data_IF_945164080146
#
_entry.id   IF_945164080146
#
_cell.length_a   1.000
_cell.length_b   1.000
_cell.length_c   1.000
_cell.angle_alpha   90.00
_cell.angle_beta   90.00
_cell.angle_gamma   90.00
#
_symmetry.space_group_name_H-M   'P 1'
#
loop_
_entity.id
_entity.type
_entity.pdbx_description
1 polymer ?
#
# COMPACT_ATOMS: atom_id res chain seq x y z
N UNK A 1 -13.63 -36.21 33.55
CA UNK A 1 -13.40 -36.05 32.93
C UNK A 1 -13.27 -34.17 32.77
N UNK A 2 -11.89 -34.38 33.12
CA UNK A 2 -11.17 -33.11 33.60
C UNK A 2 -11.27 -31.89 32.01
N UNK A 3 -11.72 -30.79 32.45
CA UNK A 3 -12.44 -30.18 31.28
C UNK A 3 -10.88 -28.86 31.37
N UNK A 4 -10.36 -29.23 30.04
CA UNK A 4 -9.27 -28.28 30.03
C UNK A 4 -9.59 -26.54 30.07
N UNK A 5 -9.13 -25.64 30.34
CA UNK A 5 -9.41 -24.28 30.10
C UNK A 5 -8.76 -23.94 28.71
N UNK A 6 -9.70 -23.39 27.72
CA UNK A 6 -9.39 -22.61 26.37
C UNK A 6 -8.42 -21.30 26.79
N UNK A 7 -7.33 -21.88 26.10
CA UNK A 7 -6.35 -20.83 25.87
C UNK A 7 -6.97 -19.80 24.94
N UNK A 8 -7.64 -18.56 26.14
CA UNK A 8 -8.00 -17.61 25.53
C UNK A 8 -6.99 -16.94 24.61
N UNK A 9 -7.08 -16.76 23.03
CA UNK A 9 -6.30 -15.91 22.29
C UNK A 9 -6.39 -14.51 23.30
N UNK A 10 -5.38 -13.76 23.90
CA UNK A 10 -5.74 -12.98 24.29
C UNK A 10 -5.04 -12.06 23.06
N UNK A 11 -6.02 -11.09 21.98
CA UNK A 11 -5.39 -10.15 21.25
C UNK A 11 -4.73 -8.97 22.05
N UNK A 12 -3.18 -9.05 21.26
CA UNK A 12 -2.49 -7.88 21.99
C UNK A 12 -3.47 -6.42 21.79
N UNK A 13 -3.54 -5.60 22.55
CA UNK A 13 -3.91 -4.35 23.15
C UNK A 13 -4.06 -3.69 21.70
N UNK A 14 -4.98 -3.13 21.75
CA UNK A 14 -4.65 -1.65 20.24
C UNK A 14 -4.16 -0.85 20.78
N UNK A 15 -3.34 -0.50 19.36
CA UNK A 15 -2.59 0.46 19.89
C UNK A 15 -3.25 2.17 20.13
N UNK A 16 -2.11 2.34 21.32
CA UNK A 16 -2.99 3.42 21.47
C UNK A 16 -2.50 4.70 20.14
N UNK A 17 -3.09 5.63 19.80
CA UNK A 17 -2.76 6.59 18.66
C UNK A 17 -1.19 7.04 18.56
N UNK A 18 -0.63 7.42 19.66
CA UNK A 18 1.08 7.46 19.03
C UNK A 18 1.48 6.43 18.56
N UNK A 19 1.25 5.16 19.68
CA UNK A 19 2.14 3.80 18.83
C UNK A 19 1.94 3.22 17.83
N UNK A 20 0.50 3.80 17.07
CA UNK A 20 -0.09 3.92 15.62
C UNK A 20 1.01 4.64 15.08
N UNK A 21 1.09 5.93 15.42
CA UNK A 21 1.90 6.87 14.55
C UNK A 21 3.74 6.71 14.45
N UNK A 22 3.95 5.89 15.40
CA UNK A 22 5.67 5.88 15.84
C UNK A 22 6.01 4.38 15.07
N UNK A 23 4.94 3.47 14.88
CA UNK A 23 5.05 2.45 14.04
C UNK A 23 4.81 2.69 12.20
N UNK A 24 3.62 3.63 12.09
CA UNK A 24 3.63 4.10 10.84
C UNK A 24 4.81 4.69 10.10
N UNK A 25 5.33 5.59 11.06
CA UNK A 25 6.71 6.21 10.73
C UNK A 25 7.68 4.70 10.30
N UNK A 26 7.81 4.88 11.70
CA UNK A 26 9.04 3.18 10.73
C UNK A 26 8.87 2.80 9.66
N UNK A 27 7.54 2.55 9.40
CA UNK A 27 7.10 1.27 8.31
C UNK A 27 7.87 2.64 6.98
N UNK A 28 7.44 3.51 7.07
CA UNK A 28 7.59 4.05 5.84
C UNK A 28 9.39 4.64 5.95
N UNK A 29 10.10 4.64 7.16
CA UNK A 29 11.52 5.05 7.07
C UNK A 29 12.27 3.54 6.70
N UNK A 30 11.61 2.30 6.93
CA UNK A 30 11.65 1.01 6.36
C UNK A 30 11.54 1.06 5.05
N UNK A 31 10.67 1.26 4.13
CA UNK A 31 10.15 1.39 2.83
C UNK A 31 11.31 2.58 2.51
N UNK A 32 11.78 3.63 3.08
CA UNK A 32 13.02 4.56 2.42
C UNK A 32 14.16 3.92 2.58
N UNK A 33 14.27 2.64 3.37
CA UNK A 33 15.51 1.84 3.85
C UNK A 33 15.61 0.73 2.15
N UNK A 34 14.91 0.16 1.27
CA UNK A 34 13.99 -1.07 0.74
C UNK A 34 13.88 -2.18 2.01
N UNK A 35 13.51 -2.33 2.90
CA UNK A 35 13.06 -2.90 4.42
C UNK A 35 12.29 -3.38 3.90
N UNK A 36 11.89 -3.75 2.63
CA UNK A 36 10.47 -3.69 2.64
C UNK A 36 9.50 -5.17 3.31
N UNK A 37 10.25 -6.10 3.29
CA UNK A 37 9.17 -6.74 4.40
C UNK A 37 9.47 -6.69 5.78
N UNK A 38 10.18 -5.96 6.49
CA UNK A 38 9.85 -5.56 7.80
C UNK A 38 8.76 -4.22 7.73
N UNK A 39 9.07 -3.53 6.44
CA UNK A 39 8.03 -2.45 6.33
C UNK A 39 6.39 -3.15 6.19
N UNK A 40 6.49 -3.95 5.58
CA UNK A 40 5.30 -4.71 5.21
C UNK A 40 4.27 -4.61 6.38
N UNK A 41 5.64 -5.70 7.55
CA UNK A 41 5.30 -6.12 8.85
C UNK A 41 4.55 -4.81 9.99
N UNK A 42 5.55 -3.75 9.77
CA UNK A 42 4.66 -2.90 10.25
C UNK A 42 4.05 -2.15 10.00
N UNK A 43 2.92 -1.95 8.69
CA UNK A 43 1.72 -1.41 8.48
C UNK A 43 0.79 -2.49 8.49
N UNK A 44 1.00 -3.86 8.62
CA UNK A 44 -0.09 -4.97 9.17
C UNK A 44 0.14 -4.94 10.52
N UNK A 45 0.73 -4.19 11.50
CA UNK A 45 0.34 -4.16 12.87
C UNK A 45 -0.42 -2.94 12.75
N UNK A 46 -0.04 -1.65 12.26
CA UNK A 46 -0.99 -0.88 12.43
C UNK A 46 -2.26 -0.86 12.26
N UNK A 47 -2.51 -1.14 10.50
CA UNK A 47 -3.83 -1.61 10.41
C UNK A 47 -4.59 -2.39 11.28
N UNK A 48 -3.74 -4.04 11.83
CA UNK A 48 -4.73 -4.53 12.81
C UNK A 48 -4.67 -4.40 13.94
N UNK A 49 -4.19 -3.39 15.15
CA UNK A 49 -4.19 -3.28 16.24
C UNK A 49 -4.69 -1.55 16.39
N UNK A 50 -4.57 -0.53 15.34
CA UNK A 50 -4.98 0.79 15.27
C UNK A 50 -6.67 0.79 15.16
N UNK A 51 -7.22 1.65 15.69
CA UNK A 51 -8.69 1.99 15.65
C UNK A 51 -8.89 1.95 14.46
N UNK A 52 -10.32 1.70 13.68
CA UNK A 52 -10.25 1.53 12.49
C UNK A 52 -11.11 2.98 11.88
N UNK A 53 -11.24 3.87 12.59
CA UNK A 53 -11.58 4.93 12.53
C UNK A 53 -10.24 6.05 12.51
N UNK A 54 -9.31 5.49 12.94
CA UNK A 54 -7.75 6.16 12.93
C UNK A 54 -7.68 6.76 11.42
N UNK A 55 -7.49 7.51 10.92
CA UNK A 55 -6.80 8.32 10.07
C UNK A 55 -5.38 7.56 9.59
N UNK A 56 -4.31 7.17 10.70
CA UNK A 56 -2.90 6.61 10.65
C UNK A 56 -3.36 4.94 9.30
N UNK A 57 -4.13 4.22 10.74
CA UNK A 57 -4.91 3.84 9.93
C UNK A 57 -5.28 3.16 8.38
N UNK A 58 -5.84 4.58 7.85
CA UNK A 58 -6.22 4.40 6.81
C UNK A 58 -5.02 4.79 5.56
N UNK A 59 -3.99 5.47 6.04
CA UNK A 59 -2.74 5.64 5.60
C UNK A 59 -1.77 4.84 5.26
N UNK A 60 -2.14 3.63 6.97
CA UNK A 60 -1.49 2.66 6.62
C UNK A 60 -1.75 1.50 5.59
N UNK A 61 -2.91 1.45 5.31
CA UNK A 61 -3.48 0.30 4.50
C UNK A 61 -3.07 0.89 3.27
N UNK A 62 -3.11 1.99 2.61
CA UNK A 62 -2.43 2.13 1.07
C UNK A 62 -0.96 2.20 1.35
N UNK A 63 -0.01 2.04 2.08
CA UNK A 63 1.04 2.38 1.97
C UNK A 63 1.35 0.27 2.58
N UNK A 64 0.60 -0.26 3.09
CA UNK A 64 0.59 -1.87 3.36
C UNK A 64 0.09 -2.51 1.92
N UNK A 65 -0.65 -2.50 1.34
CA UNK A 65 -1.27 -2.68 -0.28
C UNK A 65 0.25 -2.10 -1.23
N UNK A 66 0.62 -1.09 -1.21
CA UNK A 66 1.87 -0.69 -2.35
C UNK A 66 3.26 -1.51 -1.57
N UNK A 67 3.22 -1.68 -0.20
CA UNK A 67 4.99 -2.86 0.01
C UNK A 67 3.75 -4.36 -0.05
N UNK A 68 3.18 -4.29 0.17
CA UNK A 68 2.45 -6.00 -0.30
C UNK A 68 2.75 -6.26 -1.96
N UNK A 69 2.68 -5.63 -2.83
CA UNK A 69 2.74 -6.04 -4.03
C UNK A 69 4.62 -5.83 -3.96
N UNK A 70 5.57 -5.08 -3.50
CA UNK A 70 6.87 -5.40 -3.36
C UNK A 70 7.39 -6.77 -2.93
N UNK A 71 6.92 -6.99 -1.83
CA UNK A 71 7.07 -8.35 -1.21
C UNK A 71 6.42 -9.61 -2.09
N UNK A 72 5.82 -8.89 -3.41
CA UNK A 72 5.64 -10.78 -4.13
C UNK A 72 4.18 -11.08 -4.03
N UNK A 73 3.43 -10.56 -3.24
CA UNK A 73 2.02 -11.08 -3.05
C UNK A 73 1.26 -9.89 -3.83
N UNK A 74 1.46 -10.05 -5.17
CA UNK A 74 0.63 -8.73 -6.22
C UNK A 74 -0.94 -8.86 -6.52
N UNK A 75 -1.17 -9.71 -6.16
CA UNK A 75 -2.67 -10.43 -6.29
C UNK A 75 -3.61 -10.15 -5.52
N UNK A 76 -2.97 -10.23 -4.29
CA UNK A 76 -3.87 -9.78 -3.07
C UNK A 76 -3.47 -8.24 -2.82
N UNK A 77 -2.46 -7.44 -3.34
CA UNK A 77 -2.06 -6.02 -3.40
C UNK A 77 -2.51 -5.34 -4.06
N UNK A 78 -3.59 -5.75 -5.32
CA UNK A 78 -4.03 -5.26 -6.18
C UNK A 78 -5.36 -5.17 -5.74
N UNK A 79 -6.24 -6.12 -4.98
CA UNK A 79 -7.23 -6.48 -4.11
C UNK A 79 -7.26 -5.23 -3.41
N UNK A 80 -6.70 -5.07 -2.35
CA UNK A 80 -6.10 -3.74 -1.67
C UNK A 80 -6.44 -2.59 -2.42
N UNK A 81 -5.24 -2.23 -3.16
CA UNK A 81 -4.99 -1.42 -3.68
C UNK A 81 -7.15 -0.65 -4.75
N UNK A 82 -7.08 -1.67 -5.36
CA UNK A 82 -8.82 -1.54 -5.67
C UNK A 82 -9.62 -0.79 -4.77
N UNK A 83 -9.79 -1.07 -3.25
CA UNK A 83 -10.49 -1.22 -2.33
C UNK A 83 -9.77 0.50 -1.73
N UNK A 84 -8.83 1.12 -1.70
CA UNK A 84 -8.15 1.96 -1.40
C UNK A 84 -8.42 2.76 -2.18
N UNK A 85 -9.18 3.31 -3.65
CA UNK A 85 -9.24 3.77 -4.40
C UNK A 85 -10.51 3.90 -4.51
N UNK A 86 -11.33 3.06 -4.20
CA UNK A 86 -12.70 3.44 -3.94
C UNK A 86 -13.14 4.05 -2.48
N UNK A 87 -12.15 4.30 -1.36
CA UNK A 87 -12.07 5.33 -0.43
C UNK A 87 -11.29 6.88 -0.29
N UNK A 88 -10.65 6.36 -0.90
CA UNK A 88 -9.95 7.46 -1.26
C UNK A 88 -9.66 8.02 -3.02
N UNK A 89 -10.84 8.57 -3.33
CA UNK A 89 -10.80 8.63 -5.14
C UNK A 89 -10.02 10.13 -5.22
N UNK A 90 -9.52 10.36 -4.50
CA UNK A 90 -8.69 12.31 -4.38
C UNK A 90 -7.25 12.06 -4.20
N UNK A 91 -6.65 10.47 -3.83
CA UNK A 91 -5.47 10.35 -3.77
C UNK A 91 -4.48 9.74 -5.08
N UNK A 92 -4.04 10.58 -5.68
CA UNK A 92 -2.92 10.06 -6.79
C UNK A 92 -2.42 8.88 -6.73
N UNK A 93 -1.61 8.46 -5.46
CA UNK A 93 -0.88 7.51 -5.37
C UNK A 93 -1.72 6.21 -5.07
N UNK A 94 -2.87 6.44 -4.91
CA UNK A 94 -3.50 4.98 -4.84
C UNK A 94 -3.53 4.45 -6.03
N UNK A 95 -4.63 5.58 -6.91
CA UNK A 95 -4.94 5.28 -8.44
C UNK A 95 -3.61 5.30 -9.36
N UNK A 96 -2.60 5.85 -9.47
CA UNK A 96 -1.14 5.30 -9.95
C UNK A 96 -0.50 4.09 -9.76
N UNK A 97 -0.89 3.76 -7.90
CA UNK A 97 -0.20 2.29 -7.38
C UNK A 97 -0.71 1.17 -8.34
N UNK A 98 -2.56 1.39 -8.44
CA UNK A 98 -3.40 0.72 -9.03
C UNK A 98 -3.33 0.35 -10.22
N UNK A 99 -2.96 1.47 -11.42
CA UNK A 99 -2.54 1.54 -12.34
C UNK A 99 -1.31 0.53 -12.77
N UNK A 100 -0.64 0.58 -12.48
CA UNK A 100 0.95 -0.30 -12.32
C UNK A 100 0.78 -1.54 -12.27
N UNK A 101 0.00 -1.80 -10.73
CA UNK A 101 0.09 -3.21 -10.45
C UNK A 101 -1.12 -3.85 -11.93
N UNK A 102 -2.42 -2.88 -12.22
CA UNK A 102 -3.31 -3.66 -12.94
C UNK A 102 -2.48 -4.17 -14.35
N UNK A 103 -1.66 -3.12 -14.70
CA UNK A 103 -1.04 -3.34 -16.08
C UNK A 103 -0.16 -4.59 -15.95
N UNK A 104 0.63 -5.05 -14.80
CA UNK A 104 1.29 -6.13 -14.79
C UNK A 104 0.42 -7.47 -14.96
N UNK A 105 -1.02 -7.31 -14.26
CA UNK A 105 -1.76 -8.14 -14.26
C UNK A 105 -2.82 -8.51 -15.66
N UNK A 106 -2.05 -7.82 -16.43
CA UNK A 106 -3.32 -7.83 -17.75
C UNK A 106 -4.83 -7.18 -17.68
N UNK A 107 -4.80 -6.78 -16.53
CA UNK A 107 -5.90 -5.59 -16.37
C UNK A 107 -5.66 -4.45 -17.09
N UNK A 108 -5.65 -4.38 -18.57
CA UNK A 108 -4.99 -3.18 -19.13
C UNK A 108 -5.98 -1.69 -18.58
N UNK A 109 -7.44 -2.07 -19.29
CA UNK A 109 -8.54 -1.27 -19.79
C UNK A 109 -8.50 -0.25 -18.04
N UNK A 110 -8.28 -1.30 -16.63
CA UNK A 110 -8.42 -0.54 -15.39
C UNK A 110 -7.62 0.26 -15.32
N UNK A 111 -6.46 -0.60 -15.30
CA UNK A 111 -5.30 0.03 -15.33
C UNK A 111 -4.96 1.55 -16.08
N UNK A 112 -5.36 1.89 -17.72
CA UNK A 112 -5.80 2.90 -18.30
C UNK A 112 -6.53 4.05 -17.66
N UNK A 113 -7.58 4.05 -17.32
CA UNK A 113 -9.09 4.12 -16.54
C UNK A 113 -8.29 4.75 -14.88
N UNK A 114 -7.27 3.87 -14.54
CA UNK A 114 -6.84 4.39 -13.09
C UNK A 114 -5.41 5.38 -13.60
N UNK A 115 -5.03 5.27 -14.22
CA UNK A 115 -3.85 6.72 -14.71
C UNK A 115 -4.35 7.74 -15.24
N UNK A 116 -5.53 7.60 -15.84
CA UNK A 116 -6.13 9.13 -16.54
C UNK A 116 -6.41 9.87 -14.74
N UNK A 117 -6.97 9.47 -13.97
CA UNK A 117 -7.62 9.52 -12.75
C UNK A 117 -6.11 10.16 -11.32
N UNK A 118 -5.25 9.33 -12.08
CA UNK A 118 -3.97 9.89 -11.55
C UNK A 118 -3.33 11.21 -12.06
N UNK A 119 -3.33 11.21 -13.39
CA UNK A 119 -2.74 12.41 -13.88
C UNK A 119 -3.42 13.61 -13.97
N UNK A 120 -5.09 13.33 -13.72
CA UNK A 120 -6.18 14.41 -13.46
C UNK A 120 -5.50 15.00 -12.01
N UNK A 121 -5.20 14.26 -11.05
CA UNK A 121 -4.70 14.65 -9.59
C UNK A 121 -3.46 15.34 -9.38
N UNK A 122 -2.58 14.60 -9.88
CA UNK A 122 -0.77 14.91 -10.17
C UNK A 122 -0.42 14.32 -11.31
N UNK A 123 -0.19 14.78 -12.19
CA UNK A 123 0.61 14.22 -13.72
C UNK A 123 1.79 14.47 -13.38
N UNK A 124 2.38 14.38 -12.04
CA UNK A 124 3.76 14.02 -11.40
C UNK A 124 4.25 12.57 -11.50
N UNK A 125 3.13 11.98 -11.12
CA UNK A 125 3.24 10.67 -11.36
C UNK A 125 4.14 9.76 -12.46
N UNK A 126 3.53 10.54 -13.89
CA UNK A 126 4.46 9.94 -15.30
C UNK A 126 6.15 10.08 -15.35
N UNK A 127 6.64 10.88 -13.91
CA UNK A 127 7.85 10.81 -13.62
C UNK A 127 8.34 9.90 -12.73
N UNK A 128 8.91 8.62 -13.26
CA UNK A 128 9.20 7.39 -12.35
C UNK A 128 9.99 7.62 -11.34
N UNK A 129 11.24 8.32 -11.84
CA UNK A 129 12.14 9.42 -10.72
C UNK A 129 11.50 9.52 -9.59
N UNK A 130 10.61 10.92 -9.66
CA UNK A 130 10.25 11.61 -8.70
C UNK A 130 9.14 10.86 -8.39
N UNK A 131 8.49 9.36 -8.90
CA UNK A 131 7.76 8.62 -7.56
C UNK A 131 8.77 7.75 -6.86
N UNK A 132 9.99 7.67 -7.55
CA UNK A 132 10.60 6.76 -6.42
C UNK A 132 11.61 7.43 -5.51
N UNK A 133 12.09 8.97 -5.64
CA UNK A 133 12.90 9.91 -5.03
C UNK A 133 11.13 10.52 -3.49
N UNK A 134 10.21 10.56 -3.89
CA UNK A 134 9.04 10.96 -2.96
C UNK A 134 8.38 10.36 -2.57
N UNK A 135 7.78 9.23 -3.29
CA UNK A 135 7.30 8.30 -2.16
C UNK A 135 7.74 6.77 -1.34
N UNK A 136 9.32 6.74 -2.59
CA UNK A 136 10.27 5.54 -1.83
C UNK A 136 9.26 4.05 -2.41
N UNK A 137 8.86 3.73 -3.47
CA UNK A 137 8.06 2.91 -4.40
C UNK A 137 9.58 1.82 -4.54
N UNK A 138 9.20 0.76 -3.92
CA UNK A 138 10.04 -0.21 -4.62
C UNK A 138 10.24 -0.89 -5.70
N UNK A 139 11.11 -1.01 -6.08
CA UNK A 139 11.74 -1.90 -7.48
C UNK A 139 10.45 -2.41 -8.30
N UNK A 140 9.84 -3.30 -7.57
CA UNK A 140 8.80 -4.13 -8.29
C UNK A 140 8.11 -3.37 -9.06
N UNK A 141 7.48 -2.22 -7.86
CA UNK A 141 5.58 -1.46 -8.26
C UNK A 141 6.65 -0.51 -9.58
N UNK A 142 8.06 0.35 -9.07
CA UNK A 142 8.42 1.48 -9.91
C UNK A 142 8.77 0.77 -11.17
N UNK A 143 9.29 -0.45 -11.55
CA UNK A 143 9.37 -1.10 -12.29
C UNK A 143 8.60 -1.71 -13.27
N UNK A 144 7.28 -2.28 -12.46
CA UNK A 144 5.89 -2.12 -13.28
C UNK A 144 4.76 -0.70 -13.97
N UNK A 145 5.17 0.33 -13.53
CA UNK A 145 4.82 2.04 -13.59
C UNK A 145 5.76 1.93 -14.90
N UNK A 146 6.97 2.08 -14.98
CA UNK A 146 7.99 1.84 -15.88
C UNK A 146 7.36 1.66 -17.41
N UNK A 147 7.17 0.04 -16.89
CA UNK A 147 6.60 -0.63 -17.92
C UNK A 147 5.16 -0.05 -18.95
N UNK A 148 4.74 0.00 -17.93
CA UNK A 148 2.75 0.80 -18.11
C UNK A 148 2.89 1.56 -18.96
N UNK A 149 3.87 3.24 -18.51
CA UNK A 149 4.64 4.41 -19.03
C UNK A 149 5.45 4.19 -20.90
N UNK A 150 6.01 2.80 -20.87
CA UNK A 150 6.62 2.56 -21.96
C UNK A 150 6.00 2.10 -23.25
N UNK A 151 4.69 1.67 -22.90
CA UNK A 151 3.56 1.18 -23.64
C UNK A 151 2.53 1.85 -24.01
N UNK A 152 2.34 3.35 -22.81
CA UNK A 152 0.78 4.03 -23.56
C UNK A 152 1.55 4.98 -23.96
N UNK A 153 2.76 5.48 -24.42
CA UNK A 153 3.19 6.24 -25.43
C UNK A 153 3.77 6.26 -26.96
#
# INVERSE_FOLDING_TARGET
MSSSPSEGTTQPPALSPEGALESFLEARSLVARGDYNLAFNQYENVVRNAPSSSAIAEYARLGRAITRYEVGNKGQAVIELEYEVLNYVGIPEAHAALAAACWSSGKTSLAEFQWEVAMEFDSRFSNVRWVSENYHWGPELTGALQKFLSLTK
#
